data_IF_111358658420
#
_entry.id   IF_111358658420
#
_cell.length_a   1.000
_cell.length_b   1.000
_cell.length_c   1.000
_cell.angle_alpha   90.00
_cell.angle_beta   90.00
_cell.angle_gamma   90.00
#
_symmetry.space_group_name_H-M   'P 1'
#
loop_
_entity.id
_entity.type
_entity.pdbx_description
1 polymer ?
#
# COMPACT_ATOMS: atom_id res chain seq x y z
N UNK A 1 60.58 -58.82 16.37
CA UNK A 1 59.71 -58.75 16.71
C UNK A 1 58.82 -57.73 15.98
N UNK A 2 57.13 -58.02 15.93
CA UNK A 2 56.18 -57.41 14.89
C UNK A 2 55.51 -56.87 16.00
N UNK A 3 55.05 -55.86 15.55
CA UNK A 3 53.63 -55.46 16.34
C UNK A 3 53.31 -53.89 16.14
N UNK A 4 52.16 -53.62 15.28
CA UNK A 4 51.91 -52.59 15.43
C UNK A 4 51.98 -51.83 14.68
N UNK A 5 51.22 -51.43 13.07
CA UNK A 5 50.94 -50.74 12.20
C UNK A 5 49.78 -51.04 11.62
N UNK A 6 48.70 -50.88 12.29
CA UNK A 6 46.83 -51.22 11.95
C UNK A 6 46.09 -50.28 12.54
N UNK A 7 46.18 -49.16 13.34
CA UNK A 7 45.47 -48.52 14.23
C UNK A 7 45.10 -46.90 13.90
N UNK A 8 46.20 -46.21 12.54
CA UNK A 8 46.31 -45.02 12.95
C UNK A 8 45.69 -44.32 11.82
N UNK A 9 45.34 -45.34 10.54
CA UNK A 9 44.61 -44.97 9.10
C UNK A 9 42.33 -44.77 9.91
N UNK A 10 42.05 -45.79 11.01
CA UNK A 10 41.00 -45.16 10.74
C UNK A 10 40.60 -43.96 12.11
N UNK A 11 41.29 -43.73 12.95
CA UNK A 11 41.36 -42.47 13.49
C UNK A 11 41.34 -41.12 12.75
N UNK A 12 41.62 -41.37 11.95
CA UNK A 12 41.89 -39.85 10.73
C UNK A 12 40.23 -39.54 10.11
N UNK A 13 39.70 -40.90 9.94
CA UNK A 13 38.22 -41.11 9.45
C UNK A 13 37.36 -41.21 10.21
N UNK A 14 37.39 -41.42 11.79
CA UNK A 14 36.36 -40.27 12.70
C UNK A 14 36.61 -39.42 12.71
N UNK A 15 37.84 -38.37 12.50
CA UNK A 15 37.43 -36.93 13.18
C UNK A 15 36.75 -36.08 12.48
N UNK A 16 37.08 -36.75 10.75
CA UNK A 16 36.56 -35.25 9.88
C UNK A 16 35.28 -35.95 9.71
N UNK A 17 34.09 -36.78 10.15
CA UNK A 17 32.81 -37.43 10.39
C UNK A 17 32.41 -36.82 11.57
N UNK A 18 33.41 -36.27 12.67
CA UNK A 18 33.09 -35.73 13.96
C UNK A 18 33.30 -33.93 13.73
N UNK A 19 33.85 -33.52 12.74
CA UNK A 19 33.99 -32.01 12.20
C UNK A 19 32.49 -31.78 11.44
N UNK A 20 31.93 -32.18 10.46
CA UNK A 20 30.85 -32.64 9.83
C UNK A 20 29.56 -32.66 10.57
N UNK A 21 29.78 -33.44 11.39
CA UNK A 21 28.65 -33.45 12.35
C UNK A 21 28.12 -32.31 13.20
N UNK A 22 28.85 -31.31 13.35
CA UNK A 22 29.06 -29.95 14.09
C UNK A 22 28.21 -28.50 13.09
N UNK A 23 28.64 -28.87 12.06
CA UNK A 23 27.88 -28.20 10.93
C UNK A 23 26.08 -28.29 10.88
N UNK A 24 25.79 -29.51 11.78
CA UNK A 24 24.95 -29.21 10.71
C UNK A 24 23.70 -28.87 12.18
N UNK A 25 24.13 -28.04 13.38
CA UNK A 25 23.13 -27.13 13.99
C UNK A 25 22.54 -26.11 13.14
N UNK A 26 21.78 -26.75 12.39
CA UNK A 26 20.53 -25.51 11.82
C UNK A 26 19.99 -24.40 13.08
N UNK A 27 21.05 -23.67 13.23
CA UNK A 27 20.25 -22.53 13.48
C UNK A 27 18.91 -22.35 13.07
N UNK A 28 17.27 -22.60 13.83
CA UNK A 28 16.13 -22.02 13.30
C UNK A 28 15.98 -21.09 12.93
N UNK A 29 16.92 -20.75 11.25
CA UNK A 29 16.60 -19.18 11.28
C UNK A 29 15.29 -18.76 11.70
N UNK A 30 14.92 -17.61 12.50
CA UNK A 30 13.81 -17.13 12.97
C UNK A 30 12.93 -17.22 12.18
N UNK A 31 11.95 -18.29 11.62
CA UNK A 31 10.63 -18.12 10.88
C UNK A 31 10.34 -16.60 11.17
N UNK A 32 9.72 -15.78 10.30
CA UNK A 32 9.37 -14.50 10.37
C UNK A 32 7.99 -14.78 11.08
N UNK A 33 7.63 -14.30 11.97
CA UNK A 33 6.82 -14.52 12.91
C UNK A 33 5.45 -13.99 12.21
N UNK A 34 4.47 -15.74 12.31
CA UNK A 34 3.15 -15.11 10.81
C UNK A 34 2.57 -14.29 12.19
N UNK A 35 1.62 -12.97 10.91
CA UNK A 35 0.24 -12.48 11.17
C UNK A 35 -0.24 -13.11 12.31
N UNK A 36 -0.69 -12.76 13.90
CA UNK A 36 -1.83 -12.78 14.56
C UNK A 36 -2.78 -12.11 14.48
N UNK A 37 -4.17 -12.65 14.78
CA UNK A 37 -5.23 -11.99 15.59
C UNK A 37 -5.31 -11.07 16.91
N UNK A 38 -5.47 -9.54 16.66
CA UNK A 38 -5.12 -8.65 17.59
C UNK A 38 -6.20 -9.11 19.18
N UNK A 39 -5.63 -9.64 20.08
CA UNK A 39 -6.06 -9.84 20.76
C UNK A 39 -5.89 -8.62 22.39
N UNK A 40 -5.28 -7.56 21.97
CA UNK A 40 -5.42 -6.11 22.73
C UNK A 40 -7.33 -5.60 22.93
N UNK A 41 -7.58 -5.95 24.08
CA UNK A 41 -9.14 -5.43 23.98
C UNK A 41 -9.26 -4.05 23.69
N UNK A 42 -8.11 -3.16 24.13
CA UNK A 42 -8.61 -1.51 23.34
C UNK A 42 -8.60 -1.58 21.91
N UNK A 43 -7.72 -2.18 21.36
CA UNK A 43 -7.35 -2.29 20.04
C UNK A 43 -8.76 -2.80 19.31
N UNK A 44 -9.38 -4.02 19.65
CA UNK A 44 -10.27 -4.44 18.68
C UNK A 44 -11.32 -4.12 17.67
N UNK A 45 -11.46 -2.33 18.42
CA UNK A 45 -12.47 -1.50 17.59
C UNK A 45 -11.66 -0.82 16.42
N UNK A 46 -10.55 -0.93 16.10
CA UNK A 46 -9.58 -0.59 15.09
C UNK A 46 -9.84 -1.22 14.04
N UNK A 47 -9.42 -0.19 12.79
CA UNK A 47 -9.66 -1.00 11.30
C UNK A 47 -8.85 -2.19 11.28
N UNK A 48 -8.14 -2.85 11.96
CA UNK A 48 -7.16 -3.49 11.35
C UNK A 48 -7.23 -5.19 12.49
N UNK A 49 -7.12 -6.21 12.44
CA UNK A 49 -7.85 -7.33 12.77
C UNK A 49 -6.60 -8.11 12.88
N UNK A 50 -5.10 -7.89 12.08
CA UNK A 50 -4.10 -8.65 12.27
C UNK A 50 -3.18 -7.91 12.65
N UNK A 51 -2.44 -8.70 13.86
CA UNK A 51 -1.07 -8.06 14.21
C UNK A 51 0.18 -8.86 13.72
N UNK A 52 1.30 -8.54 14.12
CA UNK A 52 2.38 -9.09 14.35
C UNK A 52 3.62 -8.58 15.42
N UNK A 53 4.17 -10.03 15.81
CA UNK A 53 5.15 -9.43 17.34
C UNK A 53 6.16 -9.60 16.65
N UNK A 54 7.65 -8.55 17.02
CA UNK A 54 7.73 -7.97 18.10
C UNK A 54 7.14 -6.85 17.62
N UNK A 55 5.71 -5.98 18.76
CA UNK A 55 5.80 -4.71 18.60
C UNK A 55 6.87 -3.59 18.48
N UNK A 56 6.52 -2.04 18.32
CA UNK A 56 7.00 -0.92 18.01
C UNK A 56 8.15 -0.93 19.30
N UNK A 57 7.29 -1.41 20.39
CA UNK A 57 7.74 -1.18 22.19
C UNK A 57 8.64 -2.64 22.25
N UNK A 58 9.15 -3.35 21.29
CA UNK A 58 9.61 -4.81 21.44
C UNK A 58 9.20 -5.84 22.38
N UNK A 59 7.82 -5.71 22.98
CA UNK A 59 7.36 -6.75 22.97
C UNK A 59 7.26 -7.75 22.64
N UNK A 60 7.63 -9.37 22.90
CA UNK A 60 8.03 -10.28 22.30
C UNK A 60 6.15 -11.12 21.74
N UNK A 61 4.87 -10.94 22.69
CA UNK A 61 4.21 -11.19 22.52
C UNK A 61 2.74 -10.67 22.90
N UNK A 62 1.83 -10.59 22.53
CA UNK A 62 0.63 -9.72 22.81
C UNK A 62 0.23 -9.96 24.32
N UNK A 63 0.45 -10.81 24.93
CA UNK A 63 0.45 -10.50 26.71
C UNK A 63 1.06 -9.60 27.11
N UNK A 64 2.30 -9.67 26.79
CA UNK A 64 3.07 -8.43 27.38
C UNK A 64 2.67 -6.92 26.64
N UNK A 65 2.29 -7.06 25.63
CA UNK A 65 1.96 -5.87 25.39
C UNK A 65 0.80 -5.26 25.59
N UNK A 66 -0.96 -6.25 26.18
CA UNK A 66 -1.83 -6.21 26.53
C UNK A 66 -1.35 -5.90 28.19
N UNK A 67 -0.77 -6.03 29.17
CA UNK A 67 -0.17 -5.56 30.46
C UNK A 67 0.22 -4.13 30.18
N UNK A 68 1.18 -4.12 29.33
CA UNK A 68 1.79 -2.69 28.89
C UNK A 68 1.03 -1.65 28.48
N UNK A 69 -0.42 -1.83 27.55
CA UNK A 69 -1.18 -1.02 26.81
C UNK A 69 -2.29 -0.74 28.24
N UNK A 70 -2.81 -1.05 29.07
CA UNK A 70 -3.58 -1.31 30.17
C UNK A 70 -3.33 0.00 31.26
N UNK A 71 -1.96 0.30 31.64
CA UNK A 71 -2.04 1.64 32.21
C UNK A 71 -2.31 2.66 31.59
N UNK A 72 -2.79 2.78 30.60
CA UNK A 72 -2.97 4.07 29.33
C UNK A 72 -5.00 3.94 29.75
N UNK A 73 -5.59 3.09 30.08
CA UNK A 73 -6.93 3.50 30.22
C UNK A 73 -7.63 4.69 30.57
N UNK A 74 -6.67 4.82 32.01
CA UNK A 74 -7.43 5.99 32.58
C UNK A 74 -7.11 7.30 31.46
N UNK A 75 -5.94 7.19 31.10
CA UNK A 75 -5.75 8.40 30.28
C UNK A 75 -6.52 8.74 28.70
N UNK A 76 -6.64 7.45 28.24
CA UNK A 76 -7.75 7.08 27.33
C UNK A 76 -9.32 7.62 27.53
N UNK A 77 -9.83 7.27 29.09
CA UNK A 77 -11.19 7.74 29.05
C UNK A 77 -11.03 9.03 29.61
N UNK A 78 -9.71 9.92 29.68
CA UNK A 78 -10.19 11.24 29.28
C UNK A 78 -10.58 12.02 28.06
N UNK A 79 -10.54 10.99 26.93
CA UNK A 79 -10.43 11.97 25.76
C UNK A 79 -9.86 12.85 25.58
N UNK A 80 -8.64 13.41 25.71
CA UNK A 80 -7.93 14.21 25.72
C UNK A 80 -7.15 14.31 24.09
N UNK A 81 -7.28 13.46 23.34
CA UNK A 81 -7.00 13.15 21.88
C UNK A 81 -8.29 12.00 20.87
N UNK A 82 -8.20 12.82 20.40
CA UNK A 82 -9.03 11.51 19.10
C UNK A 82 -8.16 10.53 18.46
N UNK A 83 -6.54 10.95 18.49
CA UNK A 83 -6.16 10.16 17.77
C UNK A 83 -5.24 9.37 18.58
N UNK A 84 -5.01 9.25 20.50
CA UNK A 84 -4.52 8.34 20.97
C UNK A 84 -5.18 7.00 20.92
N UNK A 85 -5.66 6.66 20.85
CA UNK A 85 -6.03 5.15 20.72
C UNK A 85 -5.48 4.41 19.34
N UNK A 86 -5.46 5.09 18.40
CA UNK A 86 -5.40 4.28 17.25
C UNK A 86 -3.41 4.75 17.05
N UNK A 87 -3.11 5.59 17.90
CA UNK A 87 -1.19 5.62 18.00
C UNK A 87 -1.11 4.68 18.90
N UNK A 88 -1.81 4.39 19.99
CA UNK A 88 -0.77 3.34 20.83
C UNK A 88 -1.14 2.24 20.04
N UNK A 89 -2.24 1.35 19.87
CA UNK A 89 -2.57 0.37 19.12
C UNK A 89 -1.46 0.46 17.71
N UNK A 90 -1.44 1.39 17.33
CA UNK A 90 -0.31 1.12 16.10
C UNK A 90 0.67 0.76 16.75
N UNK A 91 1.09 1.42 17.66
CA UNK A 91 2.95 1.09 18.77
C UNK A 91 2.71 -0.42 19.13
N UNK A 92 1.70 -0.32 19.63
CA UNK A 92 1.66 -1.49 20.71
C UNK A 92 0.71 -3.23 19.83
N UNK A 93 0.02 -2.96 19.00
CA UNK A 93 -0.57 -4.19 18.20
C UNK A 93 -0.57 -3.49 16.89
N UNK A 94 0.77 -3.20 15.87
CA UNK A 94 0.83 -2.92 14.56
C UNK A 94 0.01 -3.63 13.53
N UNK A 95 -0.50 -2.67 12.64
CA UNK A 95 -0.93 -3.50 11.44
C UNK A 95 -0.11 -4.50 10.59
N UNK A 96 -0.38 -6.16 10.44
CA UNK A 96 0.17 -7.09 9.69
C UNK A 96 0.06 -6.82 8.22
N UNK A 97 1.39 -6.38 7.22
CA UNK A 97 1.04 -6.47 5.96
C UNK A 97 2.17 -7.49 5.26
N UNK A 98 1.87 -7.66 4.11
CA UNK A 98 2.91 -8.44 3.24
C UNK A 98 4.39 -7.91 3.01
N UNK A 99 4.55 -6.44 3.04
CA UNK A 99 5.54 -5.73 2.49
C UNK A 99 6.30 -5.32 3.89
N UNK A 100 5.80 -5.66 4.78
CA UNK A 100 6.17 -5.08 6.24
C UNK A 100 6.70 -6.44 7.26
N UNK A 101 7.01 -7.57 6.73
CA UNK A 101 7.21 -8.35 7.07
C UNK A 101 8.14 -8.50 8.34
N UNK A 102 9.73 -8.05 8.20
CA UNK A 102 10.34 -7.84 8.75
C UNK A 102 10.77 -6.70 10.32
N UNK A 103 10.06 -5.20 9.98
CA UNK A 103 9.47 -4.28 10.86
C UNK A 103 8.22 -3.93 10.28
N UNK A 104 7.44 -4.05 11.53
CA UNK A 104 5.93 -3.01 11.03
C UNK A 104 5.81 -1.94 10.90
N UNK A 105 4.72 -1.45 9.96
CA UNK A 105 4.81 -0.04 9.62
C UNK A 105 4.37 0.60 10.87
N UNK A 106 5.02 1.86 10.93
CA UNK A 106 5.15 2.72 12.45
C UNK A 106 3.77 3.68 11.71
N UNK A 107 3.19 4.39 13.25
CA UNK A 107 2.37 5.80 12.84
C UNK A 107 3.41 7.08 12.41
N UNK A 108 2.44 7.63 11.57
CA UNK A 108 3.09 9.10 10.93
C UNK A 108 3.35 9.68 12.26
N UNK A 109 4.47 10.38 12.34
CA UNK A 109 4.81 11.65 13.68
C UNK A 109 3.62 12.23 13.79
N UNK A 110 2.96 12.97 13.31
CA UNK A 110 1.68 13.78 13.19
C UNK A 110 1.02 13.41 13.64
N UNK A 111 0.78 11.93 13.45
CA UNK A 111 -0.56 11.07 14.48
C UNK A 111 -0.09 11.30 15.97
N UNK A 112 1.53 10.71 16.33
CA UNK A 112 1.93 10.97 17.66
C UNK A 112 1.96 12.82 18.31
N UNK A 113 1.90 13.82 17.24
CA UNK A 113 2.16 14.76 18.08
C UNK A 113 0.86 15.33 18.37
N UNK A 114 -0.53 15.12 17.72
CA UNK A 114 -1.56 15.09 17.55
C UNK A 114 -2.34 14.50 18.97
N UNK A 115 -1.77 13.57 19.29
CA UNK A 115 -1.88 12.41 20.48
C UNK A 115 -1.34 12.88 21.69
N UNK A 116 0.25 13.59 21.63
CA UNK A 116 0.93 14.09 22.80
C UNK A 116 0.19 15.11 23.01
N UNK A 117 0.37 16.14 21.59
CA UNK A 117 -0.64 17.80 21.84
C UNK A 117 -1.83 17.79 23.28
N UNK A 118 -2.50 16.85 23.09
CA UNK A 118 -3.75 16.88 23.79
C UNK A 118 -3.91 15.98 25.26
N UNK A 119 -2.86 15.09 25.10
CA UNK A 119 -2.62 14.51 26.28
C UNK A 119 -1.61 14.47 27.14
N UNK A 120 -0.39 14.91 26.42
CA UNK A 120 0.66 15.50 27.56
C UNK A 120 0.49 16.09 29.07
N UNK A 121 -0.54 17.75 28.45
CA UNK A 121 -0.89 18.54 29.37
C UNK A 121 -1.80 17.40 30.83
N UNK A 122 -2.51 16.83 30.60
CA UNK A 122 -3.41 15.72 31.46
C UNK A 122 -2.37 14.72 32.69
N UNK A 123 -1.70 14.38 31.56
CA UNK A 123 -0.09 13.85 32.57
C UNK A 123 0.65 14.33 33.45
N UNK A 124 1.39 15.26 32.93
CA UNK A 124 1.63 16.60 33.53
C UNK A 124 0.77 16.65 34.86
N UNK A 125 -0.27 17.35 34.31
CA UNK A 125 -0.85 17.80 36.18
C UNK A 125 -1.22 16.37 37.02
N UNK A 126 -0.92 15.13 36.63
CA UNK A 126 -0.98 14.16 37.72
C UNK A 126 0.71 13.78 37.76
N UNK A 127 1.54 14.90 37.20
CA UNK A 127 2.87 14.46 37.86
C UNK A 127 3.32 13.13 37.00
N UNK A 128 2.89 13.08 35.78
CA UNK A 128 3.58 12.24 34.51
C UNK A 128 4.17 12.87 33.45
N UNK A 129 5.21 12.41 32.55
CA UNK A 129 5.37 12.60 31.52
C UNK A 129 5.15 11.79 30.70
N UNK A 130 5.32 12.77 29.22
CA UNK A 130 5.07 11.65 28.02
C UNK A 130 6.10 10.68 27.87
N UNK A 131 6.02 9.58 27.55
CA UNK A 131 7.05 8.36 27.76
C UNK A 131 7.46 8.24 26.75
N UNK A 132 9.01 8.20 27.02
CA UNK A 132 10.31 8.29 25.93
C UNK A 132 10.39 7.43 25.05
N UNK A 133 10.01 6.41 24.96
CA UNK A 133 9.78 4.75 24.36
C UNK A 133 8.49 5.46 23.15
N UNK A 134 7.42 6.22 23.50
CA UNK A 134 6.37 6.87 22.64
C UNK A 134 6.81 8.41 22.34
N UNK A 135 8.36 8.47 22.17
CA UNK A 135 8.71 9.86 21.50
C UNK A 135 8.16 10.15 19.89
N UNK A 136 7.59 11.25 19.60
CA UNK A 136 7.52 11.60 18.47
C UNK A 136 8.79 12.03 17.08
N UNK A 137 9.71 12.08 17.79
CA UNK A 137 10.89 12.33 17.19
C UNK A 137 11.85 11.24 16.53
N UNK A 138 11.42 9.94 16.68
CA UNK A 138 11.52 8.91 15.93
C UNK A 138 10.59 8.14 15.43
N UNK A 139 9.68 8.79 14.72
CA UNK A 139 8.60 8.36 14.54
C UNK A 139 8.72 8.59 13.10
N UNK A 140 8.38 8.00 11.57
CA UNK A 140 8.16 8.79 10.47
C UNK A 140 7.80 9.84 9.63
N UNK A 141 7.80 11.15 8.99
CA UNK A 141 7.14 11.62 8.55
C UNK A 141 6.85 10.73 7.03
N UNK A 142 5.38 11.66 6.61
CA UNK A 142 4.79 11.23 5.37
C UNK A 142 5.37 11.42 4.28
N UNK A 143 5.76 12.61 4.56
CA UNK A 143 6.37 12.18 3.09
C UNK A 143 8.14 11.96 2.90
N UNK A 144 8.30 11.60 3.57
CA UNK A 144 9.70 11.01 3.78
C UNK A 144 10.06 9.66 4.19
N UNK A 145 8.77 8.75 4.27
CA UNK A 145 8.99 7.33 4.61
C UNK A 145 7.07 7.28 4.57
N UNK A 146 6.89 5.30 4.77
CA UNK A 146 5.52 4.78 4.81
C UNK A 146 5.42 4.44 6.21
N UNK A 147 3.79 4.89 6.57
CA UNK A 147 3.63 5.62 8.04
C UNK A 147 2.15 5.36 7.80
N UNK A 148 1.63 4.81 8.93
CA UNK A 148 0.12 4.89 8.50
C UNK A 148 -0.69 6.22 9.43
N UNK A 149 -1.90 6.61 8.90
CA UNK A 149 -3.07 7.44 9.72
C UNK A 149 -4.07 7.44 9.94
N UNK A 150 -5.21 7.28 11.05
CA UNK A 150 -6.70 7.11 10.98
C UNK A 150 -7.06 7.46 9.62
N UNK A 151 -7.12 8.66 9.15
CA UNK A 151 -7.62 8.67 8.19
C UNK A 151 -7.36 7.85 6.72
N UNK A 152 -6.20 7.28 6.82
CA UNK A 152 -6.85 6.41 5.63
C UNK A 152 -7.04 5.24 5.76
N UNK A 153 -8.27 4.80 6.76
CA UNK A 153 -8.75 3.60 6.98
C UNK A 153 -10.13 4.23 7.06
N UNK A 154 -10.80 3.63 5.93
CA UNK A 154 -12.48 3.73 5.83
C UNK A 154 -12.96 2.47 6.46
N UNK A 155 -13.43 2.86 8.21
CA UNK A 155 -13.97 1.95 8.81
C UNK A 155 -15.78 1.83 7.57
N UNK A 156 -15.90 0.48 7.42
CA UNK A 156 -17.31 -0.07 6.51
C UNK A 156 -18.79 0.53 7.40
N UNK A 157 -18.62 0.52 8.64
CA UNK A 157 -19.85 0.68 9.23
C UNK A 157 -20.10 2.17 9.66
N UNK A 158 -21.58 2.86 8.28
CA UNK A 158 -22.03 3.58 8.59
C UNK A 158 -22.84 3.86 9.48
N UNK A 159 -22.51 4.77 10.26
CA UNK A 159 -23.38 5.05 11.46
C UNK A 159 -23.32 6.70 11.01
N UNK A 160 -24.36 7.38 10.85
CA UNK A 160 -24.59 8.74 10.01
C UNK A 160 -24.35 9.92 11.25
N UNK A 161 -23.80 10.72 10.37
CA UNK A 161 -23.04 11.94 10.70
C UNK A 161 -24.38 12.58 10.20
N UNK A 162 -24.89 13.24 12.00
CA UNK A 162 -26.17 14.24 11.79
C UNK A 162 -24.36 15.36 11.50
N UNK A 163 -25.23 15.97 10.29
CA UNK A 163 -24.21 17.39 9.74
C UNK A 163 -24.62 18.61 10.16
N UNK A 164 -23.90 18.71 11.29
CA UNK A 164 -24.64 19.84 12.47
C UNK A 164 -23.75 20.81 11.87
N UNK A 165 -24.19 21.73 10.76
CA UNK A 165 -23.43 22.63 9.94
C UNK A 165 -23.56 24.15 11.07
N UNK A 166 -23.05 24.16 11.95
CA UNK A 166 -22.97 25.46 13.00
C UNK A 166 -22.29 25.33 14.06
N UNK A 167 -20.51 24.80 13.41
CA UNK A 167 -19.61 25.22 14.67
C UNK A 167 -17.84 25.73 13.56
N UNK A 168 -17.88 27.41 13.05
CA UNK A 168 -17.34 26.84 11.74
C UNK A 168 -15.35 27.38 13.04
N UNK A 169 -14.68 26.81 12.26
CA UNK A 169 -13.51 26.77 12.13
C UNK A 169 -12.73 25.53 11.46
N UNK A 170 -12.91 25.19 10.15
CA UNK A 170 -12.09 25.20 8.93
C UNK A 170 -11.15 26.41 8.95
N UNK A 171 -10.35 26.78 9.76
CA UNK A 171 -8.82 27.64 9.66
C UNK A 171 -8.34 27.19 8.61
N UNK A 172 -8.98 27.89 7.18
CA UNK A 172 -8.12 27.71 5.81
C UNK A 172 -6.66 28.12 6.38
N UNK A 173 -6.00 26.87 6.36
CA UNK A 173 -4.92 27.23 5.31
C UNK A 173 -5.38 27.49 3.77
N UNK A 174 -4.83 28.94 4.09
CA UNK A 174 -5.08 29.88 2.54
C UNK A 174 -4.84 28.65 1.69
N UNK A 175 -5.19 28.71 0.46
CA UNK A 175 -4.86 28.23 -1.09
C UNK A 175 -3.58 28.81 -1.30
N UNK A 176 -2.73 28.88 -0.52
CA UNK A 176 -1.21 29.13 -0.97
C UNK A 176 -0.86 27.55 -1.52
N UNK A 177 -0.99 27.84 -3.15
CA UNK A 177 -0.52 27.26 -4.31
C UNK A 177 0.00 25.66 -3.66
N UNK A 178 -1.14 25.24 -4.66
CA UNK A 178 -0.95 24.01 -5.28
C UNK A 178 -0.31 23.93 -6.20
N UNK A 179 1.09 23.66 -6.29
CA UNK A 179 2.23 23.68 -7.57
C UNK A 179 2.34 22.19 -7.95
N UNK A 180 1.20 22.32 -8.75
CA UNK A 180 1.15 20.91 -9.70
C UNK A 180 2.27 21.49 -10.94
N UNK A 181 2.71 20.23 -11.20
CA UNK A 181 3.80 20.43 -12.57
C UNK A 181 2.96 19.84 -13.24
N UNK A 182 2.54 20.91 -14.81
CA UNK A 182 1.76 20.29 -15.56
C UNK A 182 2.07 19.35 -16.64
N UNK A 183 1.71 17.90 -16.86
CA UNK A 183 2.19 16.82 -17.39
C UNK A 183 1.62 17.19 -18.97
N UNK A 184 2.33 17.08 -19.97
CA UNK A 184 1.79 17.29 -21.49
C UNK A 184 1.18 16.03 -21.68
N UNK A 185 0.54 15.91 -22.53
CA UNK A 185 -0.06 14.55 -23.05
C UNK A 185 1.17 14.11 -24.00
N UNK A 186 1.92 13.24 -23.62
CA UNK A 186 2.98 12.82 -24.66
C UNK A 186 3.08 11.12 -25.20
N UNK A 187 2.74 10.90 -26.34
CA UNK A 187 3.30 9.24 -26.91
C UNK A 187 3.91 8.64 -25.73
N UNK A 188 5.31 9.05 -25.37
CA UNK A 188 6.32 8.71 -24.82
C UNK A 188 5.92 8.86 -23.02
N UNK A 189 5.33 9.36 -22.14
CA UNK A 189 4.17 9.51 -21.09
C UNK A 189 3.13 8.47 -21.34
N UNK A 190 2.45 8.61 -22.16
CA UNK A 190 1.55 7.60 -21.77
C UNK A 190 1.39 6.27 -22.25
N UNK A 191 2.51 5.28 -22.52
CA UNK A 191 2.79 4.59 -22.72
C UNK A 191 3.60 3.65 -21.37
N UNK A 192 4.23 4.75 -20.99
CA UNK A 192 5.21 4.92 -19.63
C UNK A 192 4.47 4.93 -18.30
N UNK A 193 3.08 5.05 -18.73
CA UNK A 193 2.17 5.70 -17.12
C UNK A 193 1.25 4.40 -16.78
N UNK A 194 1.20 3.78 -17.56
CA UNK A 194 -0.29 2.40 -17.91
C UNK A 194 -1.76 3.25 -17.54
N UNK A 195 -1.87 4.34 -17.94
CA UNK A 195 -3.31 5.03 -17.50
C UNK A 195 -4.71 4.09 -17.31
N UNK A 196 -4.96 3.81 -17.01
CA UNK A 196 -6.18 2.56 -16.33
C UNK A 196 -7.65 3.12 -17.38
N UNK A 197 -7.40 3.97 -16.82
CA UNK A 197 -9.00 4.71 -18.16
C UNK A 197 -8.49 6.25 -18.69
N UNK A 198 -8.92 6.48 -20.04
CA UNK A 198 -9.39 7.65 -20.61
C UNK A 198 -10.26 7.97 -21.34
N UNK A 199 -10.57 9.69 -21.19
CA UNK A 199 -11.90 9.99 -21.50
C UNK A 199 -11.64 11.51 -21.54
N UNK A 200 -12.85 12.02 -22.36
CA UNK A 200 -12.91 13.16 -22.64
C UNK A 200 -14.07 13.37 -21.98
N UNK A 201 -14.07 14.88 -20.89
CA UNK A 201 -14.86 15.07 -20.21
C UNK A 201 -15.16 16.57 -19.88
N UNK A 202 -15.90 17.03 -19.36
CA UNK A 202 -16.26 18.41 -19.28
C UNK A 202 -16.63 18.91 -18.16
N UNK A 203 -16.23 19.23 -17.32
CA UNK A 203 -16.00 20.13 -15.85
C UNK A 203 -17.01 20.43 -15.50
N UNK A 204 -18.03 20.13 -14.68
CA UNK A 204 -18.86 20.89 -14.09
C UNK A 204 -19.27 21.68 -12.73
N UNK A 205 -18.11 20.94 -11.96
CA UNK A 205 -18.09 22.20 -10.76
C UNK A 205 -16.86 20.75 -9.92
N UNK A 206 -16.40 21.43 -9.51
CA UNK A 206 -14.80 21.38 -8.00
C UNK A 206 -15.75 21.21 -6.64
N UNK A 207 -16.24 20.39 -5.82
CA UNK A 207 -16.54 19.96 -4.53
C UNK A 207 -15.35 20.38 -3.86
N UNK A 208 -14.98 21.08 -2.33
CA UNK A 208 -14.14 21.01 -1.47
C UNK A 208 -14.78 20.71 -0.75
N UNK A 209 -14.60 19.62 0.13
CA UNK A 209 -15.32 19.26 1.78
C UNK A 209 -14.01 18.78 2.84
N UNK A 210 -13.75 19.97 3.76
CA UNK A 210 -12.55 19.79 4.60
C UNK A 210 -11.24 18.52 4.20
N UNK A 211 -10.74 19.04 3.64
CA UNK A 211 -9.36 18.71 2.53
C UNK A 211 -9.55 17.49 1.92
N UNK A 212 -10.74 17.18 1.20
CA UNK A 212 -11.22 16.12 0.14
C UNK A 212 -11.62 17.23 -1.36
N UNK A 213 -10.80 16.89 -1.75
CA UNK A 213 -11.25 17.35 -3.59
C UNK A 213 -11.64 16.68 -4.43
N UNK A 214 -13.18 16.89 -5.05
CA UNK A 214 -13.83 15.85 -6.20
C UNK A 214 -13.75 17.21 -6.83
N UNK A 215 -13.70 16.26 -8.24
CA UNK A 215 -14.59 16.71 -9.44
C UNK A 215 -14.94 16.24 -9.94
N UNK A 216 -16.50 16.74 -10.37
CA UNK A 216 -17.48 16.27 -11.08
C UNK A 216 -17.51 16.43 -12.34
N UNK A 217 -18.00 15.98 -13.09
CA UNK A 217 -16.83 15.80 -14.79
C UNK A 217 -18.20 15.21 -15.26
N UNK A 218 -18.59 15.91 -16.95
CA UNK A 218 -19.43 14.69 -17.60
C UNK A 218 -18.84 14.06 -18.14
N UNK A 219 -18.79 12.95 -18.55
CA UNK A 219 -17.68 11.92 -19.97
C UNK A 219 -18.78 12.07 -21.17
N UNK A 220 -17.94 12.44 -22.27
CA UNK A 220 -18.54 13.13 -23.49
C UNK A 220 -18.14 11.76 -24.35
N UNK A 221 -16.95 10.98 -23.91
CA UNK A 221 -16.60 9.94 -24.88
C UNK A 221 -15.75 9.48 -23.86
N UNK A 222 -15.45 8.23 -23.91
CA UNK A 222 -14.45 7.17 -23.31
C UNK A 222 -13.69 6.36 -24.22
N UNK A 223 -12.28 6.70 -24.60
CA UNK A 223 -11.19 6.56 -25.15
C UNK A 223 -10.68 4.87 -24.95
N UNK A 224 -10.21 4.73 -23.52
CA UNK A 224 -10.05 3.46 -22.55
C UNK A 224 -10.59 3.59 -21.72
N UNK A 225 -10.70 2.37 -21.08
CA UNK A 225 -11.93 1.65 -19.85
C UNK A 225 -10.53 0.33 -19.65
N UNK A 226 -10.65 0.47 -18.08
CA UNK A 226 -9.93 -0.99 -17.54
C UNK A 226 -11.35 -2.11 -16.77
N UNK A 227 -11.16 -1.90 -15.77
CA UNK A 227 -11.71 -2.78 -15.04
C UNK A 227 -13.10 -1.52 -14.28
N UNK A 228 -13.08 -0.99 -14.14
CA UNK A 228 -14.37 0.34 -13.81
C UNK A 228 -15.04 0.50 -14.66
N UNK A 229 -16.35 0.51 -14.52
CA UNK A 229 -17.55 0.44 -15.32
C UNK A 229 -17.71 2.22 -15.38
N UNK A 230 -17.32 2.82 -16.43
CA UNK A 230 -17.47 4.39 -16.76
C UNK A 230 -18.77 4.89 -17.54
N UNK A 231 -20.05 5.49 -17.26
CA UNK A 231 -20.84 5.39 -17.79
C UNK A 231 -21.19 6.48 -18.45
N UNK A 232 -21.40 6.76 -19.52
CA UNK A 232 -21.54 7.64 -20.66
C UNK A 232 -22.19 9.42 -19.94
N UNK A 233 -22.01 9.39 -18.50
CA UNK A 233 -22.68 10.93 -17.87
C UNK A 233 -21.92 11.48 -16.50
N UNK A 234 -22.46 11.45 -15.67
CA UNK A 234 -21.76 12.68 -14.29
C UNK A 234 -20.72 11.99 -13.85
N UNK A 235 -19.70 11.87 -13.77
CA UNK A 235 -18.57 10.97 -12.89
C UNK A 235 -17.48 11.77 -11.91
N UNK A 236 -17.39 11.12 -10.94
CA UNK A 236 -16.12 11.75 -9.40
C UNK A 236 -15.52 11.64 -9.73
N UNK A 237 -14.13 12.75 -10.02
CA UNK A 237 -13.17 12.30 -10.05
C UNK A 237 -12.21 12.58 -8.91
N UNK A 238 -12.10 11.81 -7.90
CA UNK A 238 -11.13 11.92 -6.35
C UNK A 238 -10.05 11.89 -6.23
N UNK A 239 -9.39 13.17 -5.57
CA UNK A 239 -7.92 12.88 -5.59
C UNK A 239 -7.53 12.37 -4.15
N UNK A 240 -6.61 12.07 -3.67
CA UNK A 240 -5.72 11.67 -2.41
C UNK A 240 -5.71 12.53 -1.55
N UNK A 241 -5.64 14.42 -2.16
CA UNK A 241 -4.80 15.55 -1.27
C UNK A 241 -6.15 16.64 -1.40
N UNK A 242 -5.67 17.43 -1.06
CA UNK A 242 -6.49 18.45 -0.50
C UNK A 242 -6.03 19.40 -1.58
N UNK A 243 -5.59 19.29 -2.69
CA UNK A 243 -5.00 19.92 -3.87
C UNK A 243 -5.81 18.89 -5.44
N UNK A 244 -6.56 19.73 -6.20
CA UNK A 244 -7.00 19.23 -7.40
C UNK A 244 -5.38 19.42 -8.47
N UNK A 245 -4.45 18.16 -8.69
CA UNK A 245 -3.71 17.98 -9.46
C UNK A 245 -4.25 16.93 -10.16
N UNK A 246 -3.94 17.59 -11.44
CA UNK A 246 -4.23 18.55 -12.36
C UNK A 246 -4.73 19.75 -12.08
N UNK A 247 -4.91 21.01 -12.20
CA UNK A 247 -5.53 22.22 -11.93
C UNK A 247 -6.81 21.87 -13.30
N UNK A 248 -8.05 21.83 -13.23
CA UNK A 248 -9.22 21.85 -13.99
C UNK A 248 -10.09 23.16 -13.68
N UNK A 249 -10.31 23.64 -14.79
CA UNK A 249 -11.47 24.59 -14.19
C UNK A 249 -12.87 24.01 -14.97
N UNK A 250 -13.50 25.24 -14.45
CA UNK A 250 -15.45 24.36 -14.38
C UNK A 250 -15.26 25.16 -16.22
N UNK A 251 -16.57 24.14 -16.40
CA UNK A 251 -16.87 24.45 -17.54
C UNK A 251 -15.96 24.38 -18.91
N UNK A 252 -14.94 23.70 -19.08
CA UNK A 252 -14.20 23.52 -19.62
C UNK A 252 -13.62 22.10 -20.28
N UNK A 253 -13.33 21.45 -21.48
CA UNK A 253 -13.19 20.33 -22.04
C UNK A 253 -11.84 19.89 -21.66
N UNK A 254 -11.90 18.49 -20.90
CA UNK A 254 -10.25 18.07 -20.98
C UNK A 254 -10.32 16.40 -21.52
N UNK A 255 -9.19 16.20 -22.07
CA UNK A 255 -8.80 14.91 -21.62
C UNK A 255 -8.01 14.19 -20.66
N UNK A 256 -8.87 13.49 -19.92
CA UNK A 256 -8.26 13.17 -18.65
C UNK A 256 -7.55 11.49 -18.95
N UNK A 257 -6.56 11.49 -18.04
CA UNK A 257 -5.85 10.01 -18.36
C UNK A 257 -5.82 9.99 -16.68
N UNK A 258 -5.94 8.98 -16.43
CA UNK A 258 -5.54 8.61 -15.13
C UNK A 258 -6.02 6.96 -14.83
N UNK A 259 -5.85 6.72 -13.15
CA UNK A 259 -5.96 5.29 -12.43
C UNK A 259 -7.16 5.40 -12.18
N UNK A 260 -7.76 4.22 -11.52
CA UNK A 260 -8.57 3.46 -10.88
C UNK A 260 -8.21 2.85 -9.63
N UNK A 261 -9.38 3.04 -9.01
CA UNK A 261 -9.36 2.05 -8.07
C UNK A 261 -10.22 1.08 -7.91
N UNK A 262 -9.68 -0.23 -8.48
CA UNK A 262 -10.74 -1.29 -8.62
C UNK A 262 -11.22 -1.94 -6.99
N UNK A 263 -11.07 -1.24 -6.11
CA UNK A 263 -11.79 -2.32 -4.61
C UNK A 263 -12.73 -1.25 -4.66
N UNK A 264 -12.41 0.00 -4.60
CA UNK A 264 -13.89 1.48 -4.05
C UNK A 264 -14.79 1.76 -5.76
N UNK A 265 -13.96 0.84 -6.54
CA UNK A 265 -14.64 1.33 -8.16
C UNK A 265 -14.50 3.07 -8.13
N UNK A 266 -14.03 3.44 -7.86
CA UNK A 266 -13.06 4.68 -8.22
C UNK A 266 -12.44 5.84 -8.92
N UNK A 267 -12.92 6.63 -10.01
CA UNK A 267 -12.06 7.21 -11.07
C UNK A 267 -10.86 8.03 -10.25
N UNK A 268 -10.01 7.79 -10.21
CA UNK A 268 -8.79 8.89 -9.57
C UNK A 268 -8.09 10.34 -9.95
N UNK A 269 -7.88 11.14 -9.93
CA UNK A 269 -7.05 12.23 -10.16
C UNK A 269 -5.78 12.88 -9.23
N UNK A 270 -4.87 12.19 -9.43
CA UNK A 270 -3.44 11.89 -8.44
C UNK A 270 -2.06 12.82 -9.47
N UNK A 271 -1.54 13.05 -8.54
CA UNK A 271 -0.31 13.97 -9.35
C UNK A 271 0.55 13.25 -10.98
N UNK A 272 0.43 12.16 -10.93
CA UNK A 272 0.37 11.06 -12.17
C UNK A 272 -0.39 10.85 -13.20
N UNK A 273 -1.24 11.51 -12.66
CA UNK A 273 -2.77 11.55 -14.22
C UNK A 273 -3.00 12.50 -14.49
N UNK A 274 -2.69 12.87 -16.12
CA UNK A 274 -2.84 13.74 -17.03
C UNK A 274 -4.68 14.50 -17.54
N UNK A 275 -4.39 16.03 -17.31
CA UNK A 275 -5.37 16.83 -17.53
C UNK A 275 -4.73 18.00 -18.61
N UNK A 276 -5.43 17.43 -19.50
CA UNK A 276 -4.88 18.59 -20.50
C UNK A 276 -6.55 19.33 -21.59
N UNK A 277 -6.44 20.31 -22.13
CA UNK A 277 -7.56 21.01 -22.09
C UNK A 277 -7.88 20.42 -24.17
N UNK A 278 -9.12 19.80 -23.62
CA UNK A 278 -9.05 19.09 -24.97
C UNK A 278 -9.54 19.64 -26.71
N UNK A 279 -8.30 19.06 -27.65
CA UNK A 279 -8.09 19.73 -28.73
C UNK A 279 -8.28 18.29 -29.51
N UNK A 280 -9.19 18.44 -30.71
CA UNK A 280 -9.40 17.14 -31.46
C UNK A 280 -8.39 16.95 -32.40
N UNK A 281 -7.35 17.32 -32.52
CA UNK A 281 -6.27 16.70 -32.93
C UNK A 281 -5.30 15.82 -32.03
N UNK A 282 -5.37 16.09 -30.49
CA UNK A 282 -4.86 14.98 -29.43
C UNK A 282 -5.69 14.24 -29.39
N UNK A 283 -7.27 14.86 -29.17
CA UNK A 283 -8.00 13.03 -28.92
C UNK A 283 -7.71 12.17 -30.17
N UNK A 284 -7.35 12.48 -31.07
CA UNK A 284 -7.11 11.34 -32.50
C UNK A 284 -5.44 11.16 -32.67
N UNK A 285 -4.63 11.85 -31.56
CA UNK A 285 -3.36 11.22 -31.30
C UNK A 285 -3.71 9.71 -30.18
N UNK A 286 -4.22 10.25 -29.61
CA UNK A 286 -4.40 9.67 -28.16
C UNK A 286 -4.87 8.16 -28.32
N UNK A 287 -6.26 8.05 -29.60
CA UNK A 287 -6.85 7.11 -29.88
C UNK A 287 -5.84 5.87 -30.74
N UNK A 288 -5.03 7.00 -32.03
CA UNK A 288 -3.81 6.07 -32.01
C UNK A 288 -2.88 4.96 -31.23
N UNK A 289 -2.71 6.09 -30.28
CA UNK A 289 -1.63 5.69 -29.48
C UNK A 289 -1.98 4.55 -28.57
N UNK A 290 -3.67 4.18 -28.31
CA UNK A 290 -4.39 3.33 -27.56
C UNK A 290 -4.20 2.29 -27.96
N UNK A 291 -5.02 2.50 -29.42
CA UNK A 291 -4.66 1.18 -30.53
C UNK A 291 -3.58 0.63 -30.68
N UNK A 292 -2.52 1.56 -30.74
CA UNK A 292 -1.29 0.63 -30.99
C UNK A 292 -0.50 0.21 -29.67
N UNK A 293 -1.31 0.48 -28.66
CA UNK A 293 -0.64 -0.43 -27.20
C UNK A 293 -1.46 -1.82 -27.15
N UNK A 294 -2.94 -1.69 -27.57
CA UNK A 294 -3.86 -3.38 -27.91
C UNK A 294 -3.20 -4.15 -28.60
N UNK A 295 -2.94 -3.93 -30.40
CA UNK A 295 -1.66 -4.43 -30.89
C UNK A 295 -0.54 -4.92 -30.66
N UNK A 296 0.34 -4.08 -29.73
CA UNK A 296 1.54 -4.50 -28.71
C UNK A 296 1.23 -5.37 -27.94
N UNK A 297 0.28 -5.42 -27.37
CA UNK A 297 -0.52 -6.07 -25.85
C UNK A 297 -0.52 -7.81 -26.46
N UNK A 298 -1.56 -7.81 -28.32
CA UNK A 298 -1.79 -8.90 -28.70
C UNK A 298 -0.78 -9.63 -29.14
N UNK A 299 0.40 -8.84 -29.99
CA UNK A 299 1.38 -9.54 -30.47
C UNK A 299 2.51 -10.58 -29.25
N UNK A 300 2.55 -9.88 -27.67
CA UNK A 300 2.86 -10.71 -26.65
C UNK A 300 2.65 -11.78 -26.39
N UNK A 301 0.83 -11.84 -26.35
CA UNK A 301 -0.05 -12.95 -26.32
C UNK A 301 0.80 -14.04 -27.08
N UNK A 302 0.58 -13.54 -28.84
CA UNK A 302 0.95 -15.00 -29.39
C UNK A 302 2.17 -15.39 -29.36
N UNK A 303 3.25 -14.59 -29.04
CA UNK A 303 4.44 -15.01 -28.34
C UNK A 303 4.75 -15.83 -27.17
N UNK A 304 3.45 -16.10 -26.25
CA UNK A 304 3.41 -17.42 -25.38
C UNK A 304 3.05 -18.44 -25.63
N UNK A 305 2.39 -18.17 -27.03
CA UNK A 305 1.68 -19.48 -27.09
C UNK A 305 2.11 -20.17 -28.19
N UNK A 306 3.67 -20.02 -28.58
CA UNK A 306 4.46 -20.61 -29.66
C UNK A 306 5.27 -21.80 -29.19
N UNK A 307 5.66 -21.99 -27.97
CA UNK A 307 6.27 -22.39 -27.36
C UNK A 307 6.37 -23.72 -26.83
N UNK A 308 4.82 -24.09 -26.79
CA UNK A 308 4.51 -25.60 -26.64
C UNK A 308 4.03 -26.60 -26.87
N UNK A 309 4.44 -26.61 -27.81
CA UNK A 309 4.10 -27.61 -29.19
C UNK A 309 5.40 -27.82 -30.55
N UNK A 310 6.40 -28.64 -29.50
CA UNK A 310 7.63 -29.50 -30.59
C UNK A 310 8.29 -30.24 -29.52
N UNK A 311 7.55 -31.21 -29.05
CA UNK A 311 8.15 -32.66 -28.57
C UNK A 311 7.51 -34.14 -29.02
N UNK A 312 6.64 -34.07 -29.93
CA UNK A 312 6.03 -35.68 -30.37
C UNK A 312 5.87 -35.69 -31.21
N UNK A 313 6.47 -36.50 -32.37
CA UNK A 313 6.12 -37.56 -32.98
C UNK A 313 7.47 -37.33 -34.40
N UNK A 314 8.42 -38.63 -34.45
CA UNK A 314 8.62 -39.17 -35.56
C UNK A 314 9.20 -40.06 -34.95
N UNK A 315 8.96 -41.16 -35.17
CA UNK A 315 10.11 -42.42 -35.37
C UNK A 315 9.63 -43.80 -35.26
N UNK A 316 8.92 -44.15 -36.58
CA UNK A 316 9.01 -45.59 -36.75
C UNK A 316 9.30 -45.73 -38.06
N UNK A 317 11.00 -46.90 -38.23
CA UNK A 317 10.79 -47.76 -39.37
C UNK A 317 11.43 -48.67 -38.82
N UNK A 318 10.72 -50.06 -38.96
CA UNK A 318 11.21 -51.12 -38.27
C UNK A 318 12.55 -51.95 -39.14
N UNK A 319 13.68 -52.37 -38.76
CA UNK A 319 13.49 -53.91 -38.53
C UNK A 319 14.26 -55.30 -38.23
N UNK A 320 14.59 -56.09 -37.58
CA UNK A 320 15.76 -57.04 -36.69
C UNK A 320 16.43 -57.92 -38.00
N UNK A 321 17.46 -57.75 -37.34
CA UNK A 321 18.55 -59.08 -38.25
C UNK A 321 18.52 -60.39 -37.26
N UNK A 322 18.18 -61.43 -37.77
CA UNK A 322 18.61 -62.69 -36.76
C UNK A 322 20.11 -62.96 -36.78
N UNK A 323 20.04 -63.76 -35.75
CA UNK A 323 21.05 -64.69 -35.34
C UNK A 323 20.65 -66.13 -35.41
N UNK A 324 21.39 -67.18 -35.68
CA UNK A 324 22.29 -68.63 -35.52
C UNK A 324 22.15 -68.45 -33.82
N UNK A 325 21.56 -69.58 -33.25
CA UNK A 325 21.72 -71.15 -32.74
C UNK A 325 21.30 -71.68 -31.88
#
# INVERSE_FOLDING_TARGET
MACGRAGAVLLLRAGLLALAALGLLRVPGARAAACEPVRIPLCKSLPWNMTKMPNHLHHSTQANAILAIEQFEGLLGTHCSPDLLFFLCAMYAPICTIDFQHEPIKPCKSVCERARQGCEPILIKYRHSWPESLACEELPVYDRGVCISPEAIVTADGADFPMDSSNGNCRGASSERCKCKPIRATQKIYFRNNYNYVIRAKVKEVKTKCHDVTAVVEVKEILKSSLVNIPRDTVNLYTSSGCLCPPLNVNEEYIIMGYEDEERSRLLLVEGSIAEKWKDRLGKKVKRWDMKLRHLGLSKSDSSISDSTQSQKSGRNANPRQARN
#
